data_IF_172799747998
#
_entry.id   IF_172799747998
#
_cell.length_a   1.000
_cell.length_b   1.000
_cell.length_c   1.000
_cell.angle_alpha   90.00
_cell.angle_beta   90.00
_cell.angle_gamma   90.00
#
_symmetry.space_group_name_H-M   'P 1'
#
loop_
_entity.id
_entity.type
_entity.pdbx_description
1 polymer ?
#
# COMPACT_ATOMS: atom_id res chain seq x y z
N UNK A 1 -10.55 18.47 7.31
CA UNK A 1 -10.86 16.96 6.74
C UNK A 1 -11.11 17.30 5.66
N UNK A 2 -9.91 16.76 4.67
CA UNK A 2 -9.82 16.46 3.15
C UNK A 2 -11.29 16.15 2.79
N UNK A 3 -11.75 17.05 1.26
CA UNK A 3 -13.29 15.84 1.38
C UNK A 3 -12.63 16.18 -0.46
N UNK A 4 -12.53 14.86 -0.99
CA UNK A 4 -12.38 14.59 -2.47
C UNK A 4 -13.98 15.11 -3.59
N UNK A 5 -13.57 16.32 -3.92
CA UNK A 5 -14.70 16.60 -5.36
C UNK A 5 -14.26 16.39 -6.49
N UNK A 6 -15.53 15.45 -7.08
CA UNK A 6 -15.60 14.82 -8.72
C UNK A 6 -17.09 16.28 -9.41
N UNK A 7 -16.02 17.22 -9.98
CA UNK A 7 -17.10 18.23 -11.00
C UNK A 7 -17.79 17.35 -11.68
N UNK A 8 -16.97 16.62 -12.53
CA UNK A 8 -17.70 16.01 -13.80
C UNK A 8 -18.39 14.82 -13.86
N UNK A 9 -18.41 13.88 -12.72
CA UNK A 9 -18.44 12.60 -12.77
C UNK A 9 -18.97 12.73 -10.97
N UNK A 10 -19.78 11.58 -11.03
CA UNK A 10 -19.85 10.71 -9.55
C UNK A 10 -18.67 9.05 -9.56
N UNK A 11 -18.36 9.16 -8.33
CA UNK A 11 -17.85 7.93 -7.40
C UNK A 11 -17.50 6.73 -8.38
N UNK A 12 -19.48 6.74 -8.72
CA UNK A 12 -20.04 5.15 -9.30
C UNK A 12 -19.24 5.22 -10.99
N UNK A 13 -19.71 6.47 -11.57
CA UNK A 13 -18.95 6.27 -12.67
C UNK A 13 -17.59 6.51 -13.08
N UNK A 14 -16.80 6.73 -12.03
CA UNK A 14 -15.32 6.86 -11.76
C UNK A 14 -15.04 5.27 -11.85
N UNK A 15 -15.81 4.77 -10.46
CA UNK A 15 -15.63 3.59 -10.69
C UNK A 15 -16.09 2.22 -11.69
N UNK A 16 -16.60 2.67 -12.65
CA UNK A 16 -17.23 1.92 -14.14
C UNK A 16 -16.67 2.54 -15.27
N UNK A 17 -15.67 3.30 -15.62
CA UNK A 17 -14.97 4.19 -16.78
C UNK A 17 -13.89 4.56 -16.44
N UNK A 18 -13.40 4.65 -15.40
CA UNK A 18 -11.58 4.97 -15.38
C UNK A 18 -11.03 3.97 -14.39
N UNK A 19 -11.82 3.46 -13.56
CA UNK A 19 -10.56 2.80 -12.69
C UNK A 19 -10.31 1.60 -13.47
N UNK A 20 -9.21 1.15 -13.59
CA UNK A 20 -8.29 0.22 -13.77
C UNK A 20 -8.30 0.62 -15.72
N UNK A 21 -9.18 1.44 -15.78
CA UNK A 21 -8.75 1.49 -17.25
C UNK A 21 -8.53 2.52 -18.14
N UNK A 22 -8.63 3.96 -17.66
CA UNK A 22 -8.28 5.15 -18.44
C UNK A 22 -7.48 5.99 -17.44
N UNK A 23 -6.50 6.70 -17.63
CA UNK A 23 -6.43 8.09 -16.81
C UNK A 23 -7.48 9.18 -17.25
N UNK A 24 -7.67 9.98 -15.97
CA UNK A 24 -8.33 11.52 -15.64
C UNK A 24 -8.19 12.51 -14.96
N UNK A 25 -8.03 13.86 -15.25
CA UNK A 25 -7.63 14.77 -14.34
C UNK A 25 -9.16 15.32 -13.91
N UNK A 26 -8.99 15.13 -12.50
CA UNK A 26 -9.59 15.91 -11.82
C UNK A 26 -9.32 17.53 -10.96
N UNK A 27 -10.31 18.31 -11.59
CA UNK A 27 -9.76 19.26 -11.05
C UNK A 27 -10.42 20.01 -10.07
N UNK A 28 -9.60 20.53 -9.01
CA UNK A 28 -9.88 21.25 -8.24
C UNK A 28 -10.59 19.80 -7.20
N UNK A 29 -10.48 18.60 -7.40
CA UNK A 29 -10.74 17.53 -6.79
C UNK A 29 -10.08 17.70 -5.23
N UNK A 30 -9.22 18.74 -4.95
CA UNK A 30 -9.14 19.04 -3.57
C UNK A 30 -9.70 20.52 -3.19
N UNK A 31 -10.31 21.23 -3.13
CA UNK A 31 -10.46 22.57 -2.87
C UNK A 31 -9.56 23.22 -1.85
N UNK A 32 -8.95 24.39 -2.21
CA UNK A 32 -8.05 24.89 -1.25
C UNK A 32 -7.11 23.91 -0.52
N UNK A 33 -6.49 22.81 -1.40
CA UNK A 33 -5.56 21.84 -0.62
C UNK A 33 -4.24 22.58 -0.56
N UNK A 34 -3.67 22.48 0.46
CA UNK A 34 -2.49 22.67 1.21
C UNK A 34 -1.19 21.72 1.53
N UNK A 35 -0.54 21.75 1.08
CA UNK A 35 0.91 21.11 2.01
C UNK A 35 0.69 20.23 3.19
N UNK A 36 0.64 18.62 3.11
CA UNK A 36 0.44 18.21 4.47
C UNK A 36 1.67 18.44 4.89
N UNK A 37 2.55 18.46 4.37
CA UNK A 37 4.03 18.07 5.19
C UNK A 37 5.33 19.34 4.78
N UNK A 38 5.99 20.14 5.18
CA UNK A 38 6.52 21.26 4.25
C UNK A 38 7.85 20.26 3.82
N UNK A 39 8.47 21.39 2.98
CA UNK A 39 9.32 20.40 1.80
C UNK A 39 10.61 20.36 3.33
N UNK A 40 11.15 20.96 4.17
CA UNK A 40 12.08 21.09 5.18
C UNK A 40 11.79 19.45 5.74
N UNK A 41 10.48 19.48 6.62
CA UNK A 41 10.17 18.43 7.20
C UNK A 41 9.89 16.97 5.91
N UNK A 42 9.71 16.44 5.09
CA UNK A 42 10.11 15.72 4.20
C UNK A 42 11.20 15.67 3.39
N UNK A 43 12.48 16.72 3.57
CA UNK A 43 14.22 16.15 3.49
C UNK A 43 14.56 15.70 4.97
N UNK A 44 14.00 16.00 6.29
CA UNK A 44 14.40 15.20 7.24
C UNK A 44 13.75 14.39 7.33
N UNK A 45 12.72 13.55 6.98
CA UNK A 45 11.98 12.46 6.37
C UNK A 45 13.42 11.47 5.88
N UNK A 46 13.67 12.14 5.06
CA UNK A 46 14.80 11.68 4.02
C UNK A 46 16.05 11.37 4.80
N UNK A 47 16.24 12.13 5.73
CA UNK A 47 17.61 11.45 6.73
C UNK A 47 17.72 10.74 7.36
N UNK A 48 16.35 9.77 7.41
CA UNK A 48 16.49 8.99 8.43
C UNK A 48 16.66 7.45 7.47
N UNK A 49 17.21 6.65 8.20
CA UNK A 49 18.05 5.04 7.70
C UNK A 49 16.53 4.46 7.28
N UNK A 50 15.14 4.56 7.90
CA UNK A 50 14.21 3.85 8.42
C UNK A 50 13.11 3.91 7.69
N UNK A 51 13.48 5.18 6.63
CA UNK A 51 12.28 5.66 5.55
C UNK A 51 13.00 5.61 4.37
N UNK A 52 12.40 4.93 3.49
CA UNK A 52 13.06 4.64 1.58
C UNK A 52 12.89 5.84 1.14
N UNK A 53 13.81 6.59 0.61
CA UNK A 53 13.84 7.83 0.10
C UNK A 53 14.85 7.73 -1.18
N UNK A 54 14.86 9.18 -1.90
CA UNK A 54 15.38 8.59 -3.59
C UNK A 54 15.50 9.91 -4.01
N UNK A 55 16.71 10.50 -4.54
CA UNK A 55 17.15 12.38 -4.96
C UNK A 55 17.40 11.38 -6.66
N UNK A 56 16.76 11.90 -7.53
CA UNK A 56 16.43 12.13 -9.04
C UNK A 56 16.93 13.47 -9.52
N UNK A 57 18.19 13.14 -10.18
CA UNK A 57 18.60 14.42 -10.91
C UNK A 57 19.18 14.23 -12.30
N UNK A 58 19.39 14.91 -13.65
CA UNK A 58 20.66 15.23 -14.22
C UNK A 58 22.04 15.66 -14.21
N UNK A 59 22.62 14.76 -14.64
CA UNK A 59 23.84 15.07 -14.14
C UNK A 59 25.08 14.77 -16.03
N UNK A 60 25.20 15.88 -16.45
CA UNK A 60 25.31 16.11 -17.99
C UNK A 60 24.65 15.20 -18.77
N UNK A 61 23.45 15.78 -18.58
CA UNK A 61 22.43 14.96 -19.57
C UNK A 61 22.27 13.73 -18.96
N UNK A 62 23.34 12.82 -18.25
CA UNK A 62 22.43 11.52 -18.04
C UNK A 62 21.66 11.56 -16.56
N UNK A 63 20.71 10.86 -16.77
CA UNK A 63 19.93 10.28 -14.93
C UNK A 63 20.70 9.48 -14.18
N UNK A 64 20.39 10.02 -12.88
CA UNK A 64 21.58 9.95 -11.58
C UNK A 64 20.08 9.63 -10.93
N UNK A 65 20.26 8.52 -9.89
CA UNK A 65 19.51 8.62 -8.81
C UNK A 65 20.23 8.13 -7.43
N UNK A 66 19.94 8.41 -6.42
CA UNK A 66 20.53 8.33 -4.93
C UNK A 66 19.99 7.88 -4.54
N UNK A 67 19.68 6.66 -3.19
CA UNK A 67 18.97 6.30 -2.21
C UNK A 67 19.28 7.04 -0.84
N UNK A 68 18.43 7.55 -0.13
CA UNK A 68 18.93 7.73 1.11
C UNK A 68 19.40 6.70 2.07
N UNK A 69 19.53 6.76 3.65
CA UNK A 69 19.78 8.41 4.11
C UNK A 69 20.36 9.43 3.13
N UNK A 70 19.88 10.72 3.47
CA UNK A 70 20.70 11.81 2.96
C UNK A 70 21.52 12.49 4.39
N UNK A 71 22.63 13.28 4.02
CA UNK A 71 23.65 14.19 5.09
C UNK A 71 23.03 15.63 4.52
N UNK A 72 23.12 15.75 3.59
CA UNK A 72 23.18 17.16 3.21
C UNK A 72 22.64 17.19 1.91
N UNK A 73 21.78 18.16 0.87
CA UNK A 73 21.25 18.43 -0.51
C UNK A 73 22.65 19.79 -0.86
N UNK A 74 23.12 19.74 -0.21
CA UNK A 74 24.46 21.00 -0.37
C UNK A 74 24.72 21.07 -2.18
N UNK A 75 25.11 19.55 -2.67
CA UNK A 75 25.79 19.36 -4.15
C UNK A 75 24.74 19.63 -4.75
N UNK A 76 22.97 19.53 -4.73
CA UNK A 76 22.22 20.37 -5.60
C UNK A 76 22.21 21.10 -5.98
N UNK A 77 21.89 21.58 -7.46
CA UNK A 77 21.59 22.94 -7.94
C UNK A 77 20.28 23.62 -7.24
N UNK A 78 19.84 24.66 -8.15
CA UNK A 78 18.44 25.15 -7.38
C UNK A 78 17.05 24.75 -8.65
N UNK A 79 17.56 23.75 -9.56
CA UNK A 79 16.64 23.15 -10.41
C UNK A 79 17.29 22.00 -11.00
N UNK A 80 16.13 21.63 -11.64
CA UNK A 80 16.70 19.96 -12.33
C UNK A 80 16.10 18.46 -11.78
N UNK A 81 16.20 18.61 -10.44
CA UNK A 81 16.14 17.53 -9.56
C UNK A 81 14.87 17.26 -8.59
N UNK A 82 14.53 16.06 -8.09
CA UNK A 82 13.50 16.18 -7.27
C UNK A 82 13.78 14.93 -5.88
N UNK A 83 13.32 15.02 -4.74
CA UNK A 83 13.60 14.20 -3.94
C UNK A 83 11.71 13.72 -3.85
N UNK A 84 12.02 12.32 -3.53
CA UNK A 84 11.17 11.39 -3.44
C UNK A 84 11.06 10.51 -1.96
N UNK A 85 10.30 10.82 -1.51
CA UNK A 85 9.91 9.67 0.29
C UNK A 85 8.95 9.00 -0.50
N UNK A 86 8.93 7.65 0.17
CA UNK A 86 7.79 6.41 0.33
C UNK A 86 7.46 6.35 1.83
N UNK A 87 6.56 6.05 1.57
CA UNK A 87 5.35 5.53 2.74
C UNK A 87 5.17 6.53 3.71
N UNK A 88 5.27 8.22 3.63
CA UNK A 88 4.98 9.43 4.12
C UNK A 88 4.08 9.43 5.28
N UNK A 89 2.65 8.80 4.84
CA UNK A 89 1.51 8.05 5.83
C UNK A 89 2.34 7.44 6.85
N UNK A 90 3.06 7.04 7.27
CA UNK A 90 3.43 5.93 7.68
C UNK A 90 3.97 6.75 9.41
N UNK A 91 4.56 7.95 8.94
CA UNK A 91 5.59 8.89 9.31
C UNK A 91 5.07 10.66 9.81
N UNK A 92 3.77 10.50 9.44
CA UNK A 92 3.12 12.17 9.23
C UNK A 92 1.51 11.85 9.52
N UNK A 93 0.78 11.92 10.85
CA UNK A 93 -0.62 12.11 10.94
C UNK A 93 -1.40 12.92 9.83
N UNK A 94 -0.54 13.97 9.24
CA UNK A 94 -1.31 14.42 8.32
C UNK A 94 -1.26 14.10 7.20
N UNK A 95 -0.04 13.65 6.65
CA UNK A 95 0.07 13.07 5.93
C UNK A 95 -1.39 11.50 5.00
N UNK A 96 -1.27 10.89 6.86
CA UNK A 96 -2.49 9.93 6.69
C UNK A 96 -3.75 10.24 6.31
N UNK A 97 -4.23 11.15 6.96
CA UNK A 97 -5.31 11.94 6.33
C UNK A 97 -5.74 12.21 5.21
N UNK A 98 -4.86 12.14 4.11
CA UNK A 98 -4.93 12.21 3.28
C UNK A 98 -5.33 11.13 2.40
N UNK A 99 -5.28 9.49 2.72
CA UNK A 99 -5.81 8.22 2.48
C UNK A 99 -7.46 8.68 2.56
N UNK A 100 -7.94 9.19 3.30
CA UNK A 100 -9.73 9.21 4.09
C UNK A 100 -10.19 9.17 2.99
N UNK A 101 -10.41 10.25 1.82
CA UNK A 101 -11.27 10.99 0.94
C UNK A 101 -11.16 9.66 -0.17
N UNK A 102 -9.91 8.60 0.00
CA UNK A 102 -9.95 7.77 -0.98
C UNK A 102 -10.97 6.11 -0.14
N UNK A 103 -11.31 6.16 0.69
CA UNK A 103 -12.24 4.96 1.40
C UNK A 103 -13.22 4.47 0.70
N UNK A 104 -13.85 5.22 -0.77
CA UNK A 104 -14.56 4.19 -1.39
C UNK A 104 -13.92 2.98 -1.84
N UNK A 105 -12.44 2.85 -2.32
CA UNK A 105 -11.56 1.84 -2.13
C UNK A 105 -11.20 0.85 -0.82
N UNK A 106 -11.42 -0.34 -1.17
CA UNK A 106 -10.39 -1.06 -0.23
C UNK A 106 -9.15 -1.19 0.65
N UNK A 107 -9.22 -0.76 1.73
CA UNK A 107 -8.18 -0.54 2.49
C UNK A 107 -6.65 -1.32 2.35
N UNK A 108 -7.14 -2.94 1.61
CA UNK A 108 -6.12 -3.85 1.39
C UNK A 108 -5.60 -3.75 -0.03
N UNK A 109 -6.10 -2.81 -0.77
CA UNK A 109 -5.10 -2.32 -1.73
C UNK A 109 -4.06 -0.77 -1.74
N UNK A 110 -4.70 -0.54 -1.12
CA UNK A 110 -4.02 0.82 -0.48
C UNK A 110 -2.17 0.34 -0.14
N UNK A 111 -1.46 0.92 -1.32
CA UNK A 111 0.01 1.01 -0.87
C UNK A 111 0.57 1.74 -0.16
N UNK A 112 0.76 2.62 -0.31
CA UNK A 112 1.54 4.12 0.73
C UNK A 112 0.63 5.73 0.31
N UNK A 113 1.51 6.70 0.48
CA UNK A 113 1.30 7.81 0.22
C UNK A 113 2.95 8.46 -0.12
N UNK A 114 3.54 8.14 -1.21
CA UNK A 114 4.48 8.80 -1.77
C UNK A 114 4.71 10.57 -2.17
N UNK A 115 5.44 11.43 -1.36
CA UNK A 115 5.70 12.59 -1.72
C UNK A 115 6.64 12.68 -2.40
N UNK A 116 6.78 13.74 -3.63
CA UNK A 116 7.81 14.03 -4.47
C UNK A 116 8.24 15.95 -4.30
N UNK A 117 9.39 16.54 -3.63
CA UNK A 117 9.36 17.55 -3.83
C UNK A 117 10.48 17.95 -5.36
N UNK A 118 10.08 18.87 -5.79
CA UNK A 118 10.72 19.19 -6.98
C UNK A 118 11.00 20.37 -7.22
N UNK A 119 12.05 20.74 -7.73
CA UNK A 119 12.67 21.69 -8.47
C UNK A 119 12.17 22.27 -9.73
N UNK A 120 12.45 23.20 -9.96
CA UNK A 120 11.93 23.79 -11.77
C UNK A 120 12.99 22.87 -12.76
N UNK A 121 11.91 22.14 -13.62
CA UNK A 121 12.56 21.01 -14.17
C UNK A 121 13.27 20.02 -13.66
N UNK A 122 12.57 19.77 -12.36
CA UNK A 122 13.06 18.08 -11.78
C UNK A 122 11.77 17.41 -12.13
N UNK A 123 11.86 16.28 -11.91
CA UNK A 123 10.99 14.90 -12.19
C UNK A 123 11.64 13.81 -12.03
N UNK A 124 10.77 12.34 -12.13
CA UNK A 124 11.30 11.36 -12.64
C UNK A 124 12.31 10.59 -13.96
N UNK A 125 11.49 11.41 -15.05
CA UNK A 125 11.59 11.10 -16.21
C UNK A 125 9.97 9.53 -16.56
N UNK A 126 10.22 9.48 -17.83
CA UNK A 126 8.78 8.74 -18.46
C UNK A 126 9.15 7.46 -17.69
N UNK A 127 8.05 6.77 -17.37
CA UNK A 127 7.58 5.69 -17.03
C UNK A 127 6.64 5.27 -16.61
N UNK A 128 6.59 3.59 -16.62
CA UNK A 128 5.82 3.21 -16.44
C UNK A 128 5.32 2.31 -14.45
N UNK A 129 4.19 2.88 -14.17
CA UNK A 129 4.40 2.07 -12.94
C UNK A 129 2.64 1.00 -13.15
N UNK A 130 3.25 -0.01 -12.29
CA UNK A 130 2.23 -1.11 -12.29
C UNK A 130 0.93 -1.15 -11.32
N UNK A 131 0.71 -0.12 -10.69
CA UNK A 131 -0.01 0.08 -9.57
C UNK A 131 -1.14 1.72 -10.21
N UNK A 132 -2.29 1.91 -9.30
CA UNK A 132 -3.04 3.05 -9.89
C UNK A 132 -2.39 3.99 -8.29
N UNK A 133 -2.30 5.15 -9.07
CA UNK A 133 -2.29 6.38 -8.49
C UNK A 133 -3.05 7.83 -8.95
N UNK A 134 -3.30 8.30 -7.55
CA UNK A 134 -3.90 9.43 -7.76
C UNK A 134 -2.46 10.50 -7.05
N UNK A 135 -2.48 11.27 -7.91
CA UNK A 135 -1.70 12.01 -7.88
C UNK A 135 -2.11 13.25 -7.48
N UNK A 136 -2.13 13.93 -6.39
CA UNK A 136 -2.13 14.94 -5.64
C UNK A 136 -1.61 16.24 -6.02
N UNK A 137 -1.87 17.27 -6.66
CA UNK A 137 -0.95 18.41 -6.76
C UNK A 137 -1.03 19.59 -5.59
N UNK A 138 0.43 19.69 -5.04
CA UNK A 138 0.71 20.44 -3.90
C UNK A 138 0.33 21.89 -4.19
N UNK A 139 1.70 22.19 -3.46
CA UNK A 139 2.67 23.34 -4.07
C UNK A 139 2.87 23.39 -5.41
N UNK A 140 2.68 24.70 -5.92
CA UNK A 140 3.69 24.78 -7.02
C UNK A 140 2.91 24.33 -8.45
N UNK A 141 3.22 24.10 -9.76
CA UNK A 141 2.66 23.62 -10.70
C UNK A 141 3.96 22.84 -11.52
N UNK A 142 3.05 21.61 -11.89
CA UNK A 142 3.66 20.31 -12.44
C UNK A 142 2.63 20.32 -13.97
N UNK A 143 4.05 19.61 -15.30
CA UNK A 143 3.22 19.32 -16.53
C UNK A 143 3.16 17.93 -16.48
N UNK A 144 1.74 17.19 -16.64
CA UNK A 144 2.22 15.75 -16.71
C UNK A 144 2.09 15.46 -18.08
N UNK A 145 2.23 14.28 -18.63
CA UNK A 145 2.16 13.99 -19.90
C UNK A 145 1.65 12.31 -19.91
N UNK A 146 0.42 11.41 -20.17
CA UNK A 146 0.04 10.44 -20.25
C UNK A 146 -0.22 10.11 -21.56
N UNK A 147 0.48 8.80 -21.51
CA UNK A 147 0.34 8.04 -22.86
C UNK A 147 -0.80 7.03 -23.03
N UNK A 148 -1.20 6.31 -24.09
CA UNK A 148 -1.95 5.52 -23.81
C UNK A 148 -1.29 4.00 -23.45
N UNK A 149 -2.04 3.08 -23.17
CA UNK A 149 -1.52 1.42 -22.68
C UNK A 149 -1.38 0.86 -23.98
N UNK A 150 0.23 0.17 -23.74
CA UNK A 150 0.81 0.00 -25.36
C UNK A 150 1.85 -1.32 -25.27
N UNK A 151 2.37 -1.31 -26.09
CA UNK A 151 3.90 -2.17 -25.86
C UNK A 151 4.65 -1.08 -25.80
N UNK A 152 5.44 -0.47 -24.81
CA UNK A 152 6.18 0.50 -24.86
C UNK A 152 7.81 0.02 -24.55
N UNK A 153 8.61 0.29 -25.02
CA UNK A 153 9.90 -0.42 -24.85
C UNK A 153 11.00 0.17 -23.88
N UNK A 154 10.71 -0.46 -22.51
CA UNK A 154 11.59 -0.08 -21.54
C UNK A 154 12.92 -0.19 -21.63
N UNK A 155 13.53 0.58 -20.75
CA UNK A 155 14.98 0.69 -20.74
C UNK A 155 15.71 1.38 -19.42
N UNK A 156 16.69 0.70 -19.13
CA UNK A 156 17.14 1.44 -17.79
C UNK A 156 18.19 2.39 -18.15
N UNK A 157 17.74 3.89 -17.78
CA UNK A 157 18.19 5.03 -17.93
C UNK A 157 18.87 4.96 -16.76
N UNK A 158 19.16 4.92 -15.49
CA UNK A 158 19.67 4.28 -14.42
C UNK A 158 19.67 2.65 -13.61
N UNK A 159 20.45 2.29 -13.01
CA UNK A 159 20.11 1.27 -12.23
C UNK A 159 18.94 1.32 -11.49
N UNK A 160 18.43 2.32 -11.04
CA UNK A 160 17.44 2.72 -10.03
C UNK A 160 16.02 3.28 -11.41
N UNK A 161 16.32 3.29 -12.32
CA UNK A 161 15.53 3.95 -12.63
C UNK A 161 15.42 3.31 -14.13
N UNK A 162 13.76 3.05 -14.36
CA UNK A 162 13.39 2.27 -15.48
C UNK A 162 12.60 2.86 -16.29
N UNK A 163 12.57 3.40 -17.48
CA UNK A 163 12.08 4.87 -17.92
C UNK A 163 11.54 4.18 -19.56
N UNK A 164 10.88 5.01 -20.73
CA UNK A 164 9.83 4.30 -21.41
C UNK A 164 10.68 5.55 -22.85
N UNK A 165 10.67 4.89 -23.63
CA UNK A 165 10.54 5.78 -25.20
C UNK A 165 9.38 6.41 -25.27
N UNK A 166 9.91 7.75 -25.82
CA UNK A 166 8.93 8.69 -25.81
C UNK A 166 7.26 8.45 -26.27
N UNK A 167 6.79 9.42 -26.34
CA UNK A 167 5.57 8.34 -26.10
C UNK A 167 4.50 9.95 -26.88
N UNK A 168 3.26 9.18 -27.63
CA UNK A 168 2.29 10.46 -27.49
C UNK A 168 1.54 10.54 -26.29
N UNK A 169 1.10 11.85 -26.31
CA UNK A 169 0.45 12.20 -24.79
C UNK A 169 -0.78 12.05 -25.45
N UNK A 170 -1.84 11.11 -24.55
CA UNK A 170 -3.08 11.37 -24.77
C UNK A 170 -3.71 12.44 -23.76
N UNK A 171 -2.98 12.48 -22.60
CA UNK A 171 -3.14 13.79 -21.53
C UNK A 171 -1.75 14.54 -21.20
N UNK A 172 -1.77 15.67 -21.40
CA UNK A 172 -0.62 16.63 -21.65
C UNK A 172 -1.55 17.84 -21.16
N UNK A 173 -1.44 18.05 -19.55
CA UNK A 173 -1.98 19.22 -18.90
C UNK A 173 -0.94 19.35 -17.86
N UNK A 174 -1.09 20.81 -17.17
CA UNK A 174 -0.47 21.69 -16.29
C UNK A 174 -1.20 20.84 -15.35
N UNK A 175 -0.87 20.83 -13.84
CA UNK A 175 -1.72 20.42 -12.73
C UNK A 175 -1.40 22.02 -11.81
N UNK A 176 -2.82 22.22 -10.93
CA UNK A 176 -2.38 23.48 -10.09
C UNK A 176 -2.86 22.56 -9.35
N UNK A 177 -2.27 23.35 -8.16
CA UNK A 177 -2.88 22.57 -6.07
C UNK A 177 -4.06 22.67 -5.96
N UNK A 178 -4.50 20.74 -5.63
CA UNK A 178 -5.80 20.84 -5.94
C UNK A 178 -6.43 19.97 -6.61
N UNK A 179 -5.67 20.11 -7.93
CA UNK A 179 -5.76 19.51 -9.28
C UNK A 179 -5.53 17.64 -8.73
N UNK A 180 -6.28 16.63 -9.37
CA UNK A 180 -5.93 15.17 -9.14
C UNK A 180 -5.27 14.48 -10.74
N UNK A 181 -4.33 13.99 -10.81
CA UNK A 181 -4.29 13.39 -11.81
C UNK A 181 -4.42 11.59 -11.26
N UNK A 182 -5.27 11.03 -11.94
CA UNK A 182 -5.68 9.58 -11.81
C UNK A 182 -4.70 8.70 -12.94
N UNK A 183 -4.09 8.02 -12.75
CA UNK A 183 -3.64 7.01 -13.83
C UNK A 183 -3.64 5.46 -13.10
N UNK A 184 -4.10 4.59 -13.74
CA UNK A 184 -4.11 3.17 -13.97
C UNK A 184 -2.67 2.54 -14.35
N UNK A 185 -2.61 1.73 -14.16
CA UNK A 185 -1.56 0.59 -14.45
C UNK A 185 -1.27 0.20 -15.68
N UNK A 186 0.13 0.73 -16.19
CA UNK A 186 0.32 0.69 -17.40
C UNK A 186 0.31 1.44 -18.24
N UNK A 187 0.07 2.42 -18.25
CA UNK A 187 -0.01 4.27 -18.55
C UNK A 187 1.17 4.39 -18.57
N UNK A 188 1.80 5.04 -19.96
CA UNK A 188 3.16 5.29 -19.71
C UNK A 188 3.17 7.09 -19.07
N UNK A 189 4.25 7.67 -18.34
CA UNK A 189 3.66 8.91 -17.80
C UNK A 189 4.76 9.64 -17.66
N UNK A 190 5.17 10.91 -17.45
CA UNK A 190 5.90 12.13 -17.46
C UNK A 190 5.36 13.54 -16.70
N UNK A 191 6.26 13.63 -15.20
CA UNK A 191 5.53 14.94 -14.56
C UNK A 191 7.14 15.59 -14.16
N UNK A 192 7.02 16.70 -15.28
CA UNK A 192 7.96 17.82 -15.32
C UNK A 192 7.56 19.30 -14.48
N UNK A 193 8.65 19.35 -13.06
CA UNK A 193 7.40 20.45 -12.51
C UNK A 193 8.29 21.72 -13.33
N UNK A 194 7.45 23.27 -13.46
CA UNK A 194 7.45 24.04 -13.98
C UNK A 194 8.39 24.88 -12.86
N UNK A 195 8.01 24.96 -11.35
CA UNK A 195 8.17 25.50 -10.80
C UNK A 195 8.78 24.75 -10.07
N UNK A 196 9.41 25.01 -8.47
CA UNK A 196 9.44 24.45 -7.32
C UNK A 196 8.35 23.97 -6.69
N UNK A 197 7.52 22.52 -6.58
CA UNK A 197 6.09 21.92 -6.64
C UNK A 197 6.41 21.12 -5.35
N UNK A 198 5.23 20.78 -4.49
CA UNK A 198 5.06 19.47 -3.87
C UNK A 198 4.05 18.65 -4.83
N UNK A 199 4.17 17.38 -4.99
CA UNK A 199 3.11 16.00 -5.21
C UNK A 199 2.72 15.34 -4.23
N UNK A 200 1.73 15.04 -3.50
CA UNK A 200 1.37 13.69 -3.09
C UNK A 200 0.42 12.35 -3.71
N UNK A 201 1.08 11.58 -4.04
CA UNK A 201 0.74 10.16 -4.77
C UNK A 201 0.14 9.09 -4.07
N UNK A 202 -0.99 8.95 -3.99
CA UNK A 202 -1.76 7.81 -3.01
C UNK A 202 -1.92 6.97 -3.88
N UNK A 203 -0.91 5.71 -3.75
CA UNK A 203 -1.07 4.50 -4.51
C UNK A 203 -1.99 3.15 -4.03
N UNK A 204 -2.10 2.94 -4.99
CA UNK A 204 -3.11 1.86 -4.76
C UNK A 204 -2.65 0.29 -5.59
N UNK A 205 -1.55 -0.79 -4.96
CA UNK A 205 -1.80 -1.90 -5.71
C UNK A 205 -2.16 -2.60 -5.80
N UNK A 206 -2.51 -3.33 -6.86
CA UNK A 206 -2.80 -4.99 -7.23
C UNK A 206 -1.80 -6.11 -7.44
N UNK A 207 -2.18 -6.77 -6.37
CA UNK A 207 -0.75 -7.78 -6.63
C UNK A 207 -1.04 -8.81 -7.88
N UNK A 208 0.02 -9.08 -8.77
CA UNK A 208 0.38 -10.06 -9.62
C UNK A 208 -0.32 -11.36 -9.14
N UNK A 209 -0.62 -12.17 -10.32
CA UNK A 209 -0.87 -13.51 -10.42
C UNK A 209 0.67 -14.43 -9.88
N UNK A 210 1.32 -14.41 -10.05
CA UNK A 210 2.76 -14.51 -10.10
C UNK A 210 3.23 -14.10 -8.18
N UNK A 211 2.89 -12.97 -7.87
CA UNK A 211 3.23 -12.30 -6.37
C UNK A 211 2.20 -13.14 -5.49
N UNK A 212 1.04 -13.74 -5.67
CA UNK A 212 0.45 -14.52 -4.88
C UNK A 212 0.53 -15.78 -4.90
N UNK A 213 1.05 -16.50 -6.15
CA UNK A 213 1.25 -17.55 -6.20
C UNK A 213 2.79 -17.95 -5.12
N UNK A 214 3.69 -17.48 -5.70
CA UNK A 214 4.54 -17.05 -4.76
C UNK A 214 4.45 -17.16 -3.66
N UNK A 215 3.71 -15.92 -2.61
CA UNK A 215 3.31 -15.67 -1.76
C UNK A 215 2.89 -16.83 -0.47
N UNK A 216 2.38 -17.51 -1.50
CA UNK A 216 1.35 -19.08 -0.86
C UNK A 216 2.18 -19.52 -1.21
N UNK A 217 2.88 -20.33 -2.23
CA UNK A 217 4.15 -21.22 -1.91
C UNK A 217 4.55 -21.08 -0.46
N UNK A 218 5.21 -19.52 -0.40
CA UNK A 218 6.36 -19.55 1.20
C UNK A 218 5.21 -19.35 1.96
N UNK A 219 3.99 -19.16 1.97
CA UNK A 219 2.63 -19.72 3.08
C UNK A 219 2.85 -21.12 3.37
N UNK A 220 3.02 -21.96 2.39
CA UNK A 220 2.87 -23.33 2.61
C UNK A 220 4.06 -23.85 3.32
N UNK A 221 4.85 -23.43 2.75
CA UNK A 221 6.20 -23.94 3.57
C UNK A 221 6.60 -23.27 4.99
N UNK A 222 5.90 -22.46 5.50
CA UNK A 222 6.26 -21.82 6.41
C UNK A 222 5.19 -22.29 7.64
N UNK A 223 4.12 -23.22 7.20
CA UNK A 223 2.58 -23.46 8.01
C UNK A 223 3.66 -24.97 8.22
N UNK A 224 4.44 -25.62 7.30
CA UNK A 224 4.39 -27.15 7.47
C UNK A 224 3.06 -27.89 6.45
N UNK A 225 2.34 -27.05 5.73
CA UNK A 225 1.05 -27.22 4.87
C UNK A 225 1.64 -28.31 3.16
N UNK A 226 0.67 -28.71 3.17
CA UNK A 226 0.74 -29.26 1.72
C UNK A 226 2.04 -30.75 1.33
N UNK A 227 2.26 -31.54 2.95
CA UNK A 227 3.37 -32.60 3.19
C UNK A 227 2.70 -33.87 2.48
N UNK A 228 1.47 -33.85 2.05
CA UNK A 228 1.11 -35.13 1.30
C UNK A 228 1.72 -35.53 0.12
N UNK A 229 1.93 -36.98 0.09
CA UNK A 229 2.84 -36.94 -1.42
C UNK A 229 1.82 -37.62 -2.45
N UNK A 230 2.30 -36.82 -4.07
CA UNK A 230 1.62 -37.58 -5.27
C UNK A 230 1.56 -39.34 -4.89
N UNK A 231 0.12 -39.71 -4.79
CA UNK A 231 -0.17 -40.84 -4.78
C UNK A 231 -0.75 -41.48 -5.98
N UNK A 232 -1.01 -42.71 -6.57
CA UNK A 232 -1.18 -43.60 -7.86
C UNK A 232 -1.04 -44.45 -7.93
N UNK A 233 -2.53 -45.31 -6.27
CA UNK A 233 -1.67 -46.86 -6.08
C UNK A 233 -2.65 -47.62 -7.39
N UNK A 234 -2.63 -48.84 -7.81
CA UNK A 234 -3.47 -49.05 -9.33
C UNK A 234 -2.91 -48.88 -10.75
N UNK A 235 -1.94 -47.94 -11.00
CA UNK A 235 -1.29 -47.65 -11.73
C UNK A 235 -1.32 -48.75 -12.67
N UNK A 236 -1.33 -48.23 -13.85
CA UNK A 236 -1.50 -49.77 -14.89
C UNK A 236 0.21 -49.29 -15.49
N UNK A 237 0.62 -50.78 -16.25
CA UNK A 237 1.99 -50.56 -16.71
C UNK A 237 2.03 -49.82 -18.13
N UNK A 238 2.98 -48.89 -18.06
CA UNK A 238 3.00 -48.12 -18.97
C UNK A 238 4.74 -48.84 -19.72
N UNK A 239 3.73 -48.64 -21.29
CA UNK A 239 4.60 -49.24 -22.23
C UNK A 239 5.85 -48.27 -22.81
N UNK A 240 5.97 -46.79 -22.33
CA UNK A 240 6.29 -45.62 -23.08
C UNK A 240 6.96 -45.02 -21.29
N UNK A 241 8.25 -45.25 -21.13
CA UNK A 241 8.53 -45.02 -19.72
C UNK A 241 8.74 -43.01 -19.73
N UNK A 242 9.42 -42.63 -20.65
CA UNK A 242 9.28 -41.17 -20.94
C UNK A 242 7.98 -40.71 -21.21
N UNK A 243 6.79 -41.16 -21.16
CA UNK A 243 6.08 -40.31 -21.18
C UNK A 243 4.50 -40.07 -19.88
N UNK A 244 4.75 -38.80 -19.60
CA UNK A 244 3.81 -38.44 -18.90
C UNK A 244 2.60 -38.07 -19.38
N UNK A 245 1.83 -39.10 -19.56
CA UNK A 245 0.14 -39.47 -19.99
C UNK A 245 -1.19 -38.50 -19.63
N UNK A 246 -1.97 -37.89 -20.30
CA UNK A 246 -2.62 -37.49 -19.56
C UNK A 246 -3.94 -38.09 -18.03
N UNK A 247 -3.67 -38.86 -17.91
CA UNK A 247 -3.81 -39.57 -16.52
C UNK A 247 -2.95 -38.52 -15.80
N UNK A 248 -1.74 -39.26 -15.72
CA UNK A 248 -0.38 -38.58 -15.15
C UNK A 248 -0.63 -36.58 -14.90
N UNK A 249 -0.80 -36.19 -16.03
CA UNK A 249 -0.97 -34.91 -16.07
C UNK A 249 -2.58 -34.86 -15.10
N UNK A 250 -3.25 -35.29 -15.07
CA UNK A 250 -4.60 -34.83 -14.91
C UNK A 250 -4.37 -35.17 -12.77
N UNK A 251 -3.49 -36.20 -12.26
CA UNK A 251 -2.98 -36.34 -11.31
C UNK A 251 -2.28 -35.42 -10.36
N UNK A 252 -1.25 -34.36 -11.72
CA UNK A 252 -0.63 -33.82 -10.94
C UNK A 252 -1.00 -32.68 -10.73
N UNK A 253 -2.20 -32.08 -11.58
CA UNK A 253 -2.92 -30.85 -11.77
C UNK A 253 -3.75 -31.10 -10.58
N UNK A 254 -4.74 -32.23 -10.30
CA UNK A 254 -5.58 -32.32 -9.35
C UNK A 254 -4.86 -32.20 -8.01
N UNK A 255 -3.49 -32.93 -7.85
CA UNK A 255 -2.13 -32.11 -6.64
C UNK A 255 -2.18 -31.20 -6.03
N UNK A 256 -1.90 -30.39 -7.33
CA UNK A 256 -1.38 -29.33 -6.97
C UNK A 256 -3.14 -28.25 -6.60
N UNK A 257 -4.33 -28.58 -7.65
CA UNK A 257 -5.40 -27.41 -7.07
C UNK A 257 -5.48 -28.26 -5.82
N UNK A 258 -5.25 -29.43 -4.67
CA UNK A 258 -5.65 -29.73 -3.50
C UNK A 258 -5.55 -28.33 -2.60
N UNK A 259 -4.18 -27.59 -2.67
CA UNK A 259 -3.83 -25.91 -2.21
C UNK A 259 -5.05 -24.99 -2.35
N UNK A 260 -5.18 -25.10 -3.62
CA UNK A 260 -5.99 -23.75 -4.11
C UNK A 260 -7.54 -24.00 -3.88
N UNK A 261 -8.12 -25.18 -3.43
CA UNK A 261 -9.66 -25.32 -3.55
C UNK A 261 -9.77 -25.85 -2.15
N UNK A 262 -8.85 -25.46 -1.09
CA UNK A 262 -9.03 -25.28 0.44
C UNK A 262 -9.05 -23.91 0.83
N UNK A 263 -10.58 -23.55 0.85
CA UNK A 263 -10.74 -22.11 1.16
C UNK A 263 -10.52 -21.63 2.55
N UNK A 264 -9.92 -22.67 3.29
CA UNK A 264 -9.74 -22.12 4.95
C UNK A 264 -8.09 -21.96 4.32
N UNK A 265 -7.33 -22.38 4.30
CA UNK A 265 -6.19 -22.30 3.97
C UNK A 265 -5.93 -20.68 3.06
N UNK A 266 -7.02 -20.79 1.86
CA UNK A 266 -6.65 -19.54 1.17
C UNK A 266 -7.22 -18.59 1.96
N UNK A 267 -8.11 -18.22 2.55
CA UNK A 267 -8.05 -17.32 3.61
C UNK A 267 -7.36 -16.53 4.70
N UNK A 268 -7.08 -17.78 5.19
CA UNK A 268 -5.71 -17.43 6.15
C UNK A 268 -4.73 -17.20 5.14
N UNK A 269 -3.99 -17.05 4.55
CA UNK A 269 -3.39 -17.22 3.14
C UNK A 269 -3.39 -15.42 3.05
N UNK A 270 -4.65 -15.11 2.39
CA UNK A 270 -4.91 -14.09 1.85
C UNK A 270 -5.04 -12.83 2.63
N UNK A 271 -5.89 -13.12 4.60
CA UNK A 271 -5.44 -12.41 5.48
C UNK A 271 -4.54 -12.03 5.96
N UNK A 272 -2.86 -13.32 6.26
CA UNK A 272 -1.85 -12.96 5.98
C UNK A 272 -1.04 -12.17 5.27
N UNK A 273 -1.08 -12.80 4.13
CA UNK A 273 -0.02 -11.76 2.53
C UNK A 273 -0.71 -10.28 2.19
N UNK A 274 -2.11 -9.94 2.50
CA UNK A 274 -2.73 -8.92 2.34
C UNK A 274 -2.37 -7.95 3.27
N UNK A 275 -2.46 -8.54 4.85
CA UNK A 275 -2.18 -7.61 6.15
C UNK A 275 -0.79 -7.45 6.36
N UNK A 276 0.09 -7.50 6.10
CA UNK A 276 1.69 -7.72 5.99
C UNK A 276 2.36 -6.33 5.33
N UNK A 277 2.64 -5.75 5.95
CA UNK A 277 2.91 -4.53 5.84
C UNK A 277 4.17 -4.40 5.42
N UNK A 278 4.63 -3.56 4.54
CA UNK A 278 5.80 -3.76 3.26
C UNK A 278 7.09 -2.72 3.73
N UNK A 279 6.34 -1.67 3.90
CA UNK A 279 7.69 -0.39 4.76
C UNK A 279 7.48 -0.92 6.11
N UNK A 280 8.54 0.25 6.65
CA UNK A 280 8.81 0.30 8.28
C UNK A 280 7.61 0.96 9.25
N UNK A 281 7.39 0.65 10.16
CA UNK A 281 6.49 1.15 10.58
C UNK A 281 6.87 2.27 11.48
N UNK A 282 6.68 3.25 12.13
CA UNK A 282 6.88 4.06 13.28
C UNK A 282 5.97 3.31 14.60
N UNK A 283 6.88 2.33 15.02
CA UNK A 283 6.42 2.15 16.49
C UNK A 283 6.88 2.22 17.74
N UNK A 284 6.10 2.90 18.13
CA UNK A 284 6.91 3.42 19.76
C UNK A 284 6.15 2.52 20.84
N UNK A 285 7.28 1.57 20.74
CA UNK A 285 6.83 0.64 22.31
C UNK A 285 7.05 1.64 23.73
N UNK A 286 5.73 1.16 24.49
CA UNK A 286 5.89 1.63 25.57
C UNK A 286 7.11 1.26 26.68
N UNK A 287 7.77 2.96 27.39
CA UNK A 287 8.82 2.70 28.17
C UNK A 287 8.57 1.72 29.69
N UNK A 288 7.50 1.62 29.90
CA UNK A 288 6.20 1.35 30.81
C UNK A 288 5.43 0.48 30.62
N UNK A 289 5.40 -0.76 29.95
CA UNK A 289 4.27 -1.64 29.57
C UNK A 289 3.27 -1.48 30.50
N UNK A 290 1.78 -1.01 29.72
CA UNK A 290 0.71 -1.19 30.31
C UNK A 290 0.30 -2.51 30.80
N UNK A 291 -0.16 -2.77 31.93
CA UNK A 291 -1.13 -3.91 32.26
C UNK A 291 -2.61 -4.36 31.70
N UNK A 292 -2.92 -4.92 31.82
CA UNK A 292 -4.47 -5.54 31.66
C UNK A 292 -5.67 -4.77 31.92
N UNK A 293 -5.53 -4.28 33.28
CA UNK A 293 -6.55 -3.03 33.54
C UNK A 293 -6.07 -1.97 33.50
N UNK A 294 -4.83 -1.30 33.46
CA UNK A 294 -4.81 -0.34 33.16
C UNK A 294 -4.97 -0.20 31.55
N UNK A 295 -4.51 -0.98 30.61
CA UNK A 295 -5.17 -0.17 29.09
C UNK A 295 -7.04 -0.35 29.30
N UNK A 296 -7.28 -1.20 29.89
CA UNK A 296 -9.28 -0.89 29.98
C UNK A 296 -9.36 0.45 30.71
N UNK A 297 -8.66 0.97 31.68
CA UNK A 297 -8.89 2.22 32.68
C UNK A 297 -8.93 3.58 31.61
N UNK A 298 -7.63 3.22 30.96
CA UNK A 298 -7.11 4.73 30.10
C UNK A 298 -7.91 4.57 28.83
N UNK A 299 -8.53 3.31 28.41
CA UNK A 299 -9.11 3.81 27.10
C UNK A 299 -10.53 3.91 27.51
N UNK A 300 -11.11 3.76 28.58
CA UNK A 300 -12.46 4.50 28.97
C UNK A 300 -12.67 6.06 28.78
N UNK A 301 -11.17 6.42 28.90
CA UNK A 301 -10.99 8.15 29.00
C UNK A 301 -10.55 8.47 27.76
N UNK A 302 -9.83 7.80 27.03
CA UNK A 302 -9.24 7.94 25.59
C UNK A 302 -9.42 6.83 24.78
N UNK A 303 -9.30 7.36 23.28
CA UNK A 303 -9.76 6.25 22.17
C UNK A 303 -8.11 5.83 22.34
N UNK A 304 -8.06 4.66 21.45
CA UNK A 304 -7.15 4.10 20.67
C UNK A 304 -6.66 4.59 19.26
N UNK A 305 -5.38 5.37 18.57
CA UNK A 305 -5.33 5.18 17.33
C UNK A 305 -4.03 4.49 17.23
N UNK A 306 -4.94 3.81 15.57
CA UNK A 306 -3.60 2.96 15.05
C UNK A 306 -2.92 3.48 14.55
N UNK A 307 -1.27 3.22 14.76
CA UNK A 307 0.22 3.57 13.76
C UNK A 307 -0.17 3.55 12.65
N UNK A 308 0.06 4.78 11.50
CA UNK A 308 0.06 4.97 10.53
C UNK A 308 0.65 3.77 9.88
N UNK A 309 0.04 3.27 8.56
CA UNK A 309 0.99 2.11 7.71
C UNK A 309 0.10 0.66 8.25
N UNK A 310 -0.07 0.60 9.62
CA UNK A 310 -0.64 -0.80 9.93
C UNK A 310 -1.82 -1.02 9.40
N UNK A 311 -1.41 -2.45 8.71
CA UNK A 311 -2.27 -3.27 7.64
C UNK A 311 -3.07 -4.23 8.65
N UNK A 312 -4.44 -4.04 9.16
CA UNK A 312 -5.64 -4.39 10.03
C UNK A 312 -6.56 -5.04 9.37
N UNK A 313 -7.03 -6.40 9.06
CA UNK A 313 -8.32 -6.52 7.90
C UNK A 313 -8.42 -8.02 8.79
N UNK A 314 -10.01 -8.21 7.99
CA UNK A 314 -10.35 -9.64 7.80
C UNK A 314 -11.68 -9.82 6.76
N UNK A 315 -11.52 -11.25 7.06
CA UNK A 315 -12.17 -11.43 5.90
C UNK A 315 -13.81 -11.51 6.31
N UNK A 316 -14.56 -11.86 5.54
CA UNK A 316 -16.12 -11.84 5.76
C UNK A 316 -16.43 -13.75 6.09
N UNK A 317 -16.03 -14.81 5.56
CA UNK A 317 -16.09 -15.70 5.44
C UNK A 317 -15.64 -16.39 7.49
N UNK A 318 -14.18 -15.25 7.85
CA UNK A 318 -13.72 -15.44 9.36
C UNK A 318 -13.97 -14.63 10.15
N UNK A 319 -14.54 -13.60 9.64
CA UNK A 319 -14.75 -13.11 11.19
C UNK A 319 -15.95 -13.51 11.84
N UNK A 320 -17.18 -14.09 11.41
CA UNK A 320 -18.13 -14.73 12.48
C UNK A 320 -17.60 -15.18 13.26
N UNK A 321 -16.26 -15.73 13.28
CA UNK A 321 -15.45 -16.69 14.55
C UNK A 321 -14.40 -15.81 14.97
N UNK A 322 -14.79 -14.36 14.59
CA UNK A 322 -14.14 -13.19 15.19
C UNK A 322 -12.73 -13.69 14.74
N UNK A 323 -12.26 -13.68 13.76
CA UNK A 323 -10.70 -13.70 13.30
C UNK A 323 -10.34 -12.32 12.50
N UNK A 324 -8.97 -12.12 12.86
CA UNK A 324 -8.46 -10.74 11.97
C UNK A 324 -6.65 -11.11 11.20
N UNK A 325 -6.62 -10.46 10.56
CA UNK A 325 -4.75 -10.66 10.25
C UNK A 325 -4.78 -9.16 10.65
N UNK A 326 -3.25 -8.72 10.89
CA UNK A 326 -2.94 -7.80 11.86
C UNK A 326 -1.58 -8.10 11.22
N UNK A 327 -1.02 -7.11 10.09
CA UNK A 327 1.04 -7.26 10.27
C UNK A 327 1.60 -8.95 9.65
N UNK A 328 0.12 -9.15 8.81
CA UNK A 328 0.55 -10.48 8.49
C UNK A 328 0.44 -11.62 8.96
N UNK A 329 0.05 -11.57 10.43
CA UNK A 329 -0.39 -12.29 11.69
C UNK A 329 -2.18 -12.49 11.58
N UNK A 330 -2.16 -14.03 11.97
CA UNK A 330 -3.38 -13.93 11.88
C UNK A 330 -4.31 -14.46 13.83
N UNK A 331 -5.58 -13.70 13.96
CA UNK A 331 -5.74 -13.78 15.57
C UNK A 331 -6.77 -14.32 15.16
N UNK A 332 -7.36 -14.93 16.65
CA UNK A 332 -9.07 -15.68 16.58
C UNK A 332 -9.43 -15.58 17.80
N UNK A 333 -10.53 -15.05 18.26
CA UNK A 333 -11.33 -14.52 19.65
C UNK A 333 -12.60 -14.75 19.63
N UNK A 334 -12.94 -15.90 18.56
CA UNK A 334 -14.50 -16.15 18.62
C UNK A 334 -15.51 -15.40 18.20
N UNK A 335 -16.53 -15.74 17.91
CA UNK A 335 -17.59 -15.19 17.82
C UNK A 335 -18.16 -13.72 18.48
N UNK A 336 -18.22 -13.73 19.82
CA UNK A 336 -18.14 -12.70 20.79
C UNK A 336 -17.49 -11.56 20.11
N UNK A 337 -16.48 -11.99 19.72
CA UNK A 337 -15.27 -10.37 19.44
C UNK A 337 -15.60 -10.29 18.44
N UNK A 338 -16.89 -10.30 17.56
CA UNK A 338 -16.84 -9.85 15.90
C UNK A 338 -17.02 -8.53 15.50
N UNK A 339 -17.66 -8.37 16.58
CA UNK A 339 -17.63 -6.44 16.88
C UNK A 339 -16.62 -5.57 16.63
N UNK A 340 -15.89 -6.29 17.56
CA UNK A 340 -14.51 -5.29 18.21
C UNK A 340 -13.42 -5.66 17.12
N UNK A 341 -13.13 -6.92 16.69
CA UNK A 341 -12.55 -7.45 15.77
C UNK A 341 -12.74 -6.39 14.45
N UNK A 342 -14.41 -6.55 14.01
CA UNK A 342 -14.57 -5.47 12.58
C UNK A 342 -14.29 -3.59 13.29
N UNK A 343 -14.36 -3.08 14.16
CA UNK A 343 -14.17 -2.01 14.72
C UNK A 343 -12.60 -1.41 14.68
N UNK A 344 -11.83 -2.83 15.10
CA UNK A 344 -10.11 -2.64 15.04
C UNK A 344 -9.74 -2.56 13.39
N UNK A 345 -10.52 -3.16 12.55
CA UNK A 345 -10.47 -3.16 11.08
C UNK A 345 -10.57 -2.06 10.37
N UNK A 346 -11.85 -1.10 10.55
CA UNK A 346 -12.21 -0.50 9.82
C UNK A 346 -12.19 0.62 10.36
N UNK A 347 -11.43 0.79 11.34
CA UNK A 347 -11.22 2.23 12.01
C UNK A 347 -10.07 2.17 12.49
N UNK A 348 -9.38 3.69 12.07
CA UNK A 348 -8.15 4.19 12.40
C UNK A 348 -8.43 4.58 14.27
N UNK A 349 -9.33 5.39 14.46
CA UNK A 349 -9.58 5.43 15.79
C UNK A 349 -10.98 4.57 16.70
N UNK A 350 -10.24 4.10 18.10
CA UNK A 350 -11.15 3.05 18.02
C UNK A 350 -11.36 3.94 20.02
N UNK A 351 -12.84 3.42 20.13
CA UNK A 351 -13.34 3.81 21.88
C UNK A 351 -13.40 2.21 22.30
N UNK A 352 -13.42 2.80 24.19
CA UNK A 352 -13.99 1.22 24.82
C UNK A 352 -15.25 1.15 24.56
N UNK A 353 -16.56 1.75 23.70
CA UNK A 353 -17.70 1.36 23.61
C UNK A 353 -17.85 0.63 22.63
N UNK A 354 -16.85 0.56 21.37
CA UNK A 354 -16.86 -0.04 20.05
C UNK A 354 -16.02 -1.44 20.07
N UNK A 355 -15.06 -1.32 21.54
CA UNK A 355 -14.14 -2.02 21.73
C UNK A 355 -15.30 -2.89 22.79
N UNK A 356 -15.95 -3.29 23.23
CA UNK A 356 -16.72 -3.41 24.54
C UNK A 356 -16.94 -5.15 24.81
N UNK A 357 -17.22 -5.20 22.98
CA UNK A 357 -17.46 -7.23 23.13
C UNK A 357 -16.28 -7.73 23.46
N UNK A 358 -14.74 -7.80 22.81
CA UNK A 358 -13.86 -7.89 22.77
C UNK A 358 -13.20 -7.94 24.39
N UNK A 359 -13.56 -6.80 24.91
CA UNK A 359 -12.73 -6.68 25.82
C UNK A 359 -13.58 -6.95 27.34
N UNK A 360 -14.50 -8.18 27.13
CA UNK A 360 -15.08 -9.43 28.00
C UNK A 360 -14.17 -10.44 27.90
N UNK A 361 -13.36 -10.55 26.49
CA UNK A 361 -12.06 -11.87 26.36
C UNK A 361 -11.04 -12.08 26.21
N UNK A 362 -10.58 -12.63 27.69
CA UNK A 362 -9.00 -12.94 27.77
C UNK A 362 -7.88 -12.25 26.92
N UNK A 363 -8.44 -13.42 25.72
CA UNK A 363 -7.53 -13.38 25.00
C UNK A 363 -7.51 -12.57 24.17
N UNK A 364 -8.27 -11.86 23.96
CA UNK A 364 -8.69 -10.52 23.05
C UNK A 364 -8.13 -8.98 23.67
N UNK A 365 -8.28 -8.93 25.19
CA UNK A 365 -7.33 -8.23 26.40
C UNK A 365 -6.23 -8.45 26.01
N UNK A 366 -5.77 -9.49 26.44
CA UNK A 366 -4.32 -9.93 26.59
C UNK A 366 -3.32 -9.66 25.12
N UNK A 367 -4.48 -9.64 24.07
CA UNK A 367 -3.70 -9.17 22.60
C UNK A 367 -3.52 -8.01 22.08
N UNK A 368 -4.30 -7.12 22.80
CA UNK A 368 -4.83 -5.79 22.97
C UNK A 368 -3.68 -4.84 23.67
N UNK A 369 -3.31 -5.25 24.70
CA UNK A 369 -2.54 -5.20 25.92
C UNK A 369 -1.02 -5.33 25.21
N UNK A 370 -0.87 -6.12 24.44
CA UNK A 370 0.85 -6.48 23.73
C UNK A 370 0.99 -5.58 22.50
N UNK A 371 -0.70 -5.54 21.73
CA UNK A 371 -0.13 -4.48 20.51
C UNK A 371 0.19 -3.18 20.94
N UNK A 372 -0.35 -2.51 22.32
CA UNK A 372 -0.55 -1.14 22.67
C UNK A 372 0.99 -1.14 23.71
N UNK A 373 1.28 -1.65 23.80
CA UNK A 373 2.81 -2.06 24.40
C UNK A 373 4.16 -1.89 23.36
N UNK A 374 3.18 -2.60 22.52
CA UNK A 374 4.80 -2.37 21.37
C UNK A 374 4.48 -1.66 19.77
N UNK A 375 2.99 -0.78 20.26
CA UNK A 375 3.12 0.71 19.37
C UNK A 375 2.41 -0.11 18.00
N UNK A 376 1.33 -0.36 18.17
CA UNK A 376 0.48 -0.70 16.92
C UNK A 376 -0.56 0.31 17.53
N UNK A 377 -1.10 0.53 18.54
CA UNK A 377 -1.91 1.10 18.68
C UNK A 377 -1.33 2.18 19.91
N UNK A 378 -1.79 3.40 19.76
CA UNK A 378 -1.34 4.21 21.31
C UNK A 378 -2.53 5.25 21.72
N UNK A 379 -2.34 5.17 22.80
CA UNK A 379 -3.36 6.84 22.98
C UNK A 379 -2.79 8.12 22.92
N UNK A 380 -3.82 9.31 22.21
CA UNK A 380 -3.62 10.15 21.67
C UNK A 380 -3.21 10.76 23.13
N UNK A 381 -2.31 11.90 23.09
CA UNK A 381 -1.61 12.53 24.74
C UNK A 381 -3.05 13.81 24.38
#
# INVERSE_FOLDING_TARGET
MLTLTLSDFTLEHFMQHYWQQKPVVIRQGFKQFKDLISPEELAGLACESDIESRLVYKKRGKWQAESGPFESYDHLGKAGWSLIVQAVNHWSPEVAELVKPFDFLPKWRLDDVMISYSTPKGGVGPHIDLYDVFICQGSGRRQWRVGDKGNHRQFAAHAALLHVDPFEAMIDVELLPGDILYIPPGFPHDGVSLETSMSFSVGFRAKSACDMLSGLADYVIDKELGSNLLSDPGRPIHKNQGQINASDFALIKAHLRSILDDDTLLADFAGSFLSRTKCQLDLQALDEPLDAVELIDTLQQQPLVRTGGLRCFYLDETLSKGVCYIDGERHAFGAKAKAAVKALCDRDRVSHTQLRGGLKIPEFVAALTQWVNAGYWYFEN
#
